data_IF_462818879716
#
_entry.id   IF_462818879716
#
_cell.length_a   1.000
_cell.length_b   1.000
_cell.length_c   1.000
_cell.angle_alpha   90.00
_cell.angle_beta   90.00
_cell.angle_gamma   90.00
#
_symmetry.space_group_name_H-M   'P 1'
#
loop_
_entity.id
_entity.type
_entity.pdbx_description
1 polymer ?
#
# COMPACT_ATOMS: atom_id res chain seq x y z
N UNK A 1 -7.59 -13.39 14.34
CA UNK A 1 -8.04 -12.09 15.01
C UNK A 1 -8.61 -12.52 16.76
N UNK A 2 -9.48 -13.31 16.96
CA UNK A 2 -9.81 -13.65 18.48
C UNK A 2 -9.10 -14.32 19.28
N UNK A 3 -7.91 -15.21 18.49
CA UNK A 3 -7.05 -15.63 19.39
C UNK A 3 -5.68 -14.75 19.46
N UNK A 4 -5.48 -14.06 18.55
CA UNK A 4 -4.48 -12.95 19.38
C UNK A 4 -5.29 -12.17 20.31
N UNK A 5 -6.65 -11.77 20.62
CA UNK A 5 -7.03 -11.25 21.72
C UNK A 5 -6.81 -11.53 23.03
N UNK A 6 -7.19 -13.18 22.68
CA UNK A 6 -7.31 -13.91 23.72
C UNK A 6 -5.61 -13.94 24.58
N UNK A 7 -4.65 -14.20 23.64
CA UNK A 7 -3.62 -14.49 23.69
C UNK A 7 -2.69 -13.60 24.63
N UNK A 8 -2.96 -12.21 23.60
CA UNK A 8 -2.44 -11.13 24.07
C UNK A 8 -2.87 -9.99 25.73
N UNK A 9 -4.52 -10.64 25.90
CA UNK A 9 -4.93 -9.67 26.80
C UNK A 9 -5.55 -8.61 25.92
N UNK A 10 -6.91 -8.05 26.28
CA UNK A 10 -7.50 -7.20 25.46
C UNK A 10 -6.91 -6.11 26.26
N UNK A 11 -6.59 -5.34 27.04
CA UNK A 11 -5.94 -4.33 28.06
C UNK A 11 -4.74 -4.19 27.23
N UNK A 12 -4.14 -4.88 26.59
CA UNK A 12 -2.81 -4.48 25.78
C UNK A 12 -2.89 -4.14 24.43
N UNK A 13 -3.99 -4.12 24.09
CA UNK A 13 -4.09 -3.74 22.39
C UNK A 13 -4.94 -2.57 22.36
N UNK A 14 -4.17 -1.57 21.92
CA UNK A 14 -4.31 -0.59 21.42
C UNK A 14 -5.29 -0.17 20.29
N UNK A 15 -5.55 -0.83 19.60
CA UNK A 15 -6.53 -0.96 18.57
C UNK A 15 -6.47 -1.93 17.07
N UNK A 16 -7.55 -1.75 16.59
CA UNK A 16 -7.35 -3.12 15.60
C UNK A 16 -7.29 -2.05 13.59
N UNK A 17 -6.69 -1.89 13.18
CA UNK A 17 -6.21 -1.80 11.99
C UNK A 17 -6.51 -2.27 11.09
N UNK A 18 -7.10 -1.82 9.79
CA UNK A 18 -7.41 -2.60 8.85
C UNK A 18 -7.41 -1.65 7.45
N UNK A 19 -6.29 -1.55 6.77
CA UNK A 19 -5.66 -1.02 5.57
C UNK A 19 -6.59 -1.29 4.18
N UNK A 20 -7.31 -0.64 3.67
CA UNK A 20 -8.17 -1.02 2.34
C UNK A 20 -7.42 0.25 2.01
N UNK A 21 -7.40 0.07 0.19
CA UNK A 21 -7.04 -1.40 -0.43
C UNK A 21 -5.83 -1.32 0.75
N UNK A 22 -5.31 -2.42 0.47
CA UNK A 22 -3.97 -2.66 1.25
C UNK A 22 -2.74 -2.29 0.20
N UNK A 23 -2.33 -1.61 1.24
CA UNK A 23 -0.43 -1.02 0.93
C UNK A 23 0.33 -2.07 -0.20
N UNK A 24 1.00 -3.03 0.73
CA UNK A 24 2.08 -3.78 0.60
C UNK A 24 1.48 -5.48 0.09
N UNK A 25 1.04 -5.94 0.99
CA UNK A 25 0.06 -7.26 0.04
C UNK A 25 -0.99 -7.47 -1.30
N UNK A 26 -0.17 -7.22 -2.35
CA UNK A 26 -0.43 -7.03 -3.89
C UNK A 26 -1.74 -6.03 -3.84
N UNK A 27 -1.91 -4.73 -3.39
CA UNK A 27 -2.88 -3.65 -3.49
C UNK A 27 -4.18 -4.41 -3.12
N UNK A 28 -4.40 -5.49 -2.10
CA UNK A 28 -5.50 -6.52 -2.50
C UNK A 28 -6.76 -5.56 -1.76
N UNK A 29 -8.14 -5.65 -2.02
CA UNK A 29 -9.31 -5.02 -1.54
C UNK A 29 -9.97 -5.94 -0.38
N UNK A 30 -10.30 -5.21 0.93
CA UNK A 30 -10.76 -6.31 1.96
C UNK A 30 -12.54 -6.06 1.69
N UNK A 31 -13.09 -7.10 1.59
CA UNK A 31 -14.10 -7.49 1.47
C UNK A 31 -15.46 -6.73 2.79
N UNK A 32 -16.60 -6.39 2.77
CA UNK A 32 -17.62 -5.82 2.96
C UNK A 32 -17.79 -6.86 4.13
N UNK A 33 -17.76 -7.95 4.25
CA UNK A 33 -18.07 -9.36 5.09
C UNK A 33 -16.87 -8.97 5.88
N UNK A 34 -15.65 -9.04 5.59
CA UNK A 34 -14.41 -9.15 6.30
C UNK A 34 -14.21 -8.01 7.38
N UNK A 35 -14.51 -6.57 6.62
CA UNK A 35 -15.13 -5.16 8.07
C UNK A 35 -16.13 -5.71 8.75
N UNK A 36 -17.19 -5.73 8.37
CA UNK A 36 -18.49 -6.00 9.08
C UNK A 36 -17.83 -7.14 10.42
N UNK A 37 -17.30 -8.49 9.89
CA UNK A 37 -16.76 -9.22 10.87
C UNK A 37 -16.09 -9.01 11.96
N UNK A 38 -14.73 -8.29 11.50
CA UNK A 38 -14.14 -7.40 12.44
C UNK A 38 -14.40 -6.57 13.16
N UNK A 39 -15.28 -5.50 12.87
CA UNK A 39 -15.84 -4.47 13.73
C UNK A 39 -16.72 -5.14 15.02
N UNK A 40 -17.52 -6.24 14.34
CA UNK A 40 -18.48 -6.80 15.01
C UNK A 40 -17.66 -7.93 16.52
N UNK A 41 -16.20 -8.06 16.05
CA UNK A 41 -15.32 -8.79 16.96
C UNK A 41 -15.12 -7.64 17.56
N UNK A 42 -14.38 -6.63 17.55
CA UNK A 42 -13.70 -5.20 18.01
C UNK A 42 -14.38 -5.35 19.19
N UNK A 43 -15.85 -4.97 18.90
CA UNK A 43 -17.21 -4.39 19.75
C UNK A 43 -17.32 -5.52 20.98
N UNK A 44 -17.32 -6.89 20.91
CA UNK A 44 -17.60 -7.82 21.54
C UNK A 44 -16.20 -7.67 22.67
N UNK A 45 -15.41 -7.08 22.12
CA UNK A 45 -13.78 -7.06 23.17
C UNK A 45 -14.09 -5.76 23.86
N UNK A 46 -14.37 -4.65 23.21
CA UNK A 46 -14.38 -3.10 23.54
C UNK A 46 -13.18 -2.71 23.04
N UNK A 47 -12.51 -3.08 21.77
CA UNK A 47 -11.00 -2.20 21.25
C UNK A 47 -11.71 -1.82 20.16
N UNK A 48 -11.46 -0.51 19.78
CA UNK A 48 -11.17 0.30 19.10
C UNK A 48 -10.91 -0.15 17.58
N UNK A 49 -11.83 -0.01 16.40
CA UNK A 49 -11.44 -0.12 15.27
C UNK A 49 -11.01 1.10 14.57
N UNK A 50 -9.82 0.53 13.42
CA UNK A 50 -9.63 1.83 12.60
C UNK A 50 -9.39 1.14 11.01
N UNK A 51 -10.26 1.81 10.20
CA UNK A 51 -9.73 2.10 8.84
C UNK A 51 -8.84 2.86 8.36
N UNK A 52 -7.54 2.31 7.87
CA UNK A 52 -6.64 2.96 7.13
C UNK A 52 -7.55 3.18 5.75
N UNK A 53 -8.24 4.70 4.95
CA UNK A 53 -9.06 4.37 4.12
C UNK A 53 -7.90 5.01 3.04
N UNK A 54 -6.78 5.74 3.04
CA UNK A 54 -6.62 5.98 1.80
C UNK A 54 -6.72 5.24 0.33
N UNK A 55 -7.50 4.54 0.38
CA UNK A 55 -7.26 4.20 -0.96
C UNK A 55 -9.15 3.23 -1.00
N UNK A 56 -9.79 3.82 -0.39
CA UNK A 56 -11.38 3.49 0.12
C UNK A 56 -12.28 3.66 -0.99
N UNK A 57 -12.01 4.29 -2.42
CA UNK A 57 -12.81 4.53 -3.35
C UNK A 57 -12.07 3.07 -4.19
N UNK A 58 -10.48 2.67 -4.54
CA UNK A 58 -10.34 1.49 -4.84
C UNK A 58 -11.15 0.13 -4.11
N UNK A 59 -11.32 0.85 -3.21
CA UNK A 59 -11.77 -0.96 -2.51
C UNK A 59 -13.05 -0.92 -2.63
N UNK A 60 -13.97 0.29 -2.41
CA UNK A 60 -15.63 0.25 -2.48
C UNK A 60 -15.99 -0.38 -3.88
N UNK A 61 -15.41 0.29 -5.02
CA UNK A 61 -15.40 -0.44 -6.58
C UNK A 61 -14.84 -1.88 -7.23
N UNK A 62 -13.72 -2.62 -6.23
CA UNK A 62 -13.92 -3.92 -5.76
C UNK A 62 -14.57 -4.76 -5.06
N UNK A 63 -15.26 -4.47 -3.87
CA UNK A 63 -16.57 -4.57 -3.42
C UNK A 63 -18.13 -4.53 -4.67
N UNK A 64 -17.95 -3.29 -4.98
CA UNK A 64 -19.13 -3.28 -6.57
C UNK A 64 -18.84 -4.37 -7.64
N UNK A 65 -17.40 -4.90 -7.61
CA UNK A 65 -17.33 -5.66 -8.72
C UNK A 65 -17.31 -7.08 -8.60
N UNK A 66 -17.03 -7.73 -7.25
CA UNK A 66 -16.52 -8.30 -6.70
C UNK A 66 -17.66 -9.44 -5.50
N UNK A 67 -18.67 -8.69 -4.78
CA UNK A 67 -19.43 -9.25 -3.30
C UNK A 67 -20.87 -9.03 -4.14
N UNK A 68 -21.68 -10.31 -4.03
CA UNK A 68 -22.78 -10.54 -4.26
C UNK A 68 -23.27 -9.37 -3.55
N UNK A 69 -24.36 -9.00 -4.10
CA UNK A 69 -25.72 -7.89 -3.51
C UNK A 69 -24.86 -6.13 -3.79
N UNK A 70 -23.99 -5.74 -3.90
CA UNK A 70 -23.26 -4.56 -4.16
C UNK A 70 -22.91 -3.92 -5.88
N UNK A 71 -23.53 -5.02 -6.61
CA UNK A 71 -23.10 -4.68 -7.82
C UNK A 71 -24.21 -3.43 -8.63
N UNK A 72 -25.37 -3.51 -7.78
CA UNK A 72 -26.43 -1.91 -8.21
C UNK A 72 -25.98 -1.13 -7.20
N UNK A 73 -25.47 -0.83 -6.23
CA UNK A 73 -24.79 0.33 -5.49
C UNK A 73 -24.40 1.05 -6.09
N UNK A 74 -24.48 2.52 -5.44
CA UNK A 74 -23.34 3.50 -5.91
C UNK A 74 -22.30 3.50 -5.33
N UNK A 75 -21.38 4.03 -5.54
CA UNK A 75 -19.56 3.51 -4.84
C UNK A 75 -19.61 4.84 -3.97
N UNK A 76 -20.10 5.38 -3.43
CA UNK A 76 -20.40 6.52 -2.47
C UNK A 76 -21.10 5.65 -1.46
N UNK A 77 -22.31 5.09 -1.79
CA UNK A 77 -22.78 3.85 -0.37
C UNK A 77 -22.48 3.14 0.16
N UNK A 78 -21.22 2.38 -0.72
CA UNK A 78 -20.69 1.28 -0.59
C UNK A 78 -19.10 1.58 0.87
N UNK A 79 -18.65 2.47 -0.01
CA UNK A 79 -17.68 3.50 0.53
C UNK A 79 -18.10 3.82 2.16
N UNK A 80 -19.27 4.79 2.11
CA UNK A 80 -20.02 5.00 3.69
C UNK A 80 -20.30 3.82 4.38
N UNK A 81 -20.73 2.55 3.89
CA UNK A 81 -21.19 1.17 4.57
C UNK A 81 -19.63 0.90 5.30
N UNK A 82 -18.82 0.83 4.33
CA UNK A 82 -17.33 0.62 4.58
C UNK A 82 -16.83 1.29 6.31
N UNK A 83 -16.96 2.49 6.19
CA UNK A 83 -16.76 3.85 6.85
C UNK A 83 -17.59 3.30 8.42
N UNK A 84 -18.77 2.67 8.12
CA UNK A 84 -20.04 2.60 9.37
C UNK A 84 -19.38 1.77 10.54
N UNK A 85 -18.14 0.65 9.82
CA UNK A 85 -17.14 -0.36 10.49
C UNK A 85 -16.37 0.47 11.25
N UNK A 86 -16.09 1.52 11.24
CA UNK A 86 -14.92 2.09 11.84
C UNK A 86 -15.19 2.62 13.08
N UNK A 87 -14.53 3.19 14.18
CA UNK A 87 -14.60 4.14 15.28
C UNK A 87 -13.73 5.47 14.66
N UNK A 88 -12.64 4.83 13.90
CA UNK A 88 -11.98 6.04 13.63
C UNK A 88 -11.08 5.63 11.48
N UNK A 89 -11.07 6.46 11.15
CA UNK A 89 -10.91 6.72 10.06
C UNK A 89 -9.51 7.51 10.18
N UNK A 90 -8.19 7.33 9.07
CA UNK A 90 -7.12 7.50 8.78
C UNK A 90 -7.07 7.59 7.81
N UNK A 91 -6.54 9.17 6.59
CA UNK A 91 -6.95 9.60 5.35
C UNK A 91 -5.56 9.74 5.45
N UNK A 92 -4.97 9.41 4.53
CA UNK A 92 -3.66 9.80 3.24
C UNK A 92 -4.04 10.88 2.29
N UNK A 93 -4.15 12.20 2.11
CA UNK A 93 -4.99 12.70 1.12
C UNK A 93 -4.53 12.40 -0.24
N UNK A 94 -3.47 12.13 -0.42
CA UNK A 94 -2.17 11.79 -1.82
C UNK A 94 -2.62 11.09 -2.46
N UNK A 95 -3.53 9.75 -2.02
CA UNK A 95 -4.01 8.96 -2.37
C UNK A 95 -5.60 9.32 -3.33
N UNK A 96 -6.48 8.43 -2.92
CA UNK A 96 -8.13 8.92 -3.19
C UNK A 96 -7.85 10.27 -2.72
N UNK A 97 -7.44 10.86 -2.26
CA UNK A 97 -7.83 12.79 -1.80
C UNK A 97 -7.45 13.13 -3.06
N UNK A 98 -7.16 12.70 -4.03
CA UNK A 98 -6.41 13.18 -5.37
C UNK A 98 -5.60 14.91 -5.32
N UNK A 99 -4.74 14.60 -4.55
CA UNK A 99 -4.20 16.23 -3.87
C UNK A 99 -2.63 15.65 -3.93
N UNK A 100 -1.98 16.63 -3.57
CA UNK A 100 -0.47 16.14 -3.11
C UNK A 100 0.15 16.12 -2.29
N UNK A 101 -0.80 16.69 -1.08
CA UNK A 101 -0.24 16.66 0.29
C UNK A 101 -1.23 16.27 1.03
N UNK A 102 -0.92 16.07 2.59
CA UNK A 102 -2.22 16.05 3.88
C UNK A 102 -2.97 14.72 3.81
N UNK A 103 -3.60 14.86 5.20
CA UNK A 103 -4.83 13.79 5.55
C UNK A 103 -5.75 14.52 6.47
N UNK A 104 -6.41 13.66 7.07
CA UNK A 104 -7.32 13.63 8.25
C UNK A 104 -7.38 12.80 8.97
N UNK A 105 -7.73 13.00 10.44
CA UNK A 105 -8.39 11.91 11.10
C UNK A 105 -9.61 11.66 11.28
N UNK A 106 -10.90 11.17 11.13
CA UNK A 106 -12.21 11.40 11.53
C UNK A 106 -12.15 10.13 12.83
N UNK A 107 -12.83 10.68 13.97
CA UNK A 107 -13.25 9.77 14.75
C UNK A 107 -13.96 10.24 15.12
N UNK A 108 -15.32 9.00 15.43
CA UNK A 108 -16.95 8.53 15.83
C UNK A 108 -16.77 8.61 17.18
N UNK A 109 -17.69 9.06 17.92
CA UNK A 109 -18.53 9.40 19.26
C UNK A 109 -17.43 9.08 20.14
N UNK A 110 -16.18 9.63 20.01
CA UNK A 110 -15.44 9.13 21.09
C UNK A 110 -14.48 10.44 21.55
N UNK A 111 -14.93 11.54 22.68
CA UNK A 111 -14.65 12.87 22.67
C UNK A 111 -12.80 12.56 23.38
N UNK A 112 -12.54 11.85 24.01
CA UNK A 112 -11.47 11.63 24.96
C UNK A 112 -10.02 11.65 23.36
N UNK A 113 -10.89 10.42 22.80
CA UNK A 113 -9.77 9.85 21.48
C UNK A 113 -9.46 11.61 20.69
N UNK A 114 -10.54 12.44 20.76
CA UNK A 114 -11.25 13.01 19.72
C UNK A 114 -9.51 14.17 20.69
N UNK A 115 -10.30 14.79 21.09
CA UNK A 115 -9.14 15.64 22.72
C UNK A 115 -7.45 15.52 22.51
N UNK A 116 -7.45 14.14 22.32
CA UNK A 116 -6.18 13.63 22.53
C UNK A 116 -5.57 13.77 21.59
N UNK A 117 -5.91 13.28 19.96
CA UNK A 117 -5.63 13.88 18.85
C UNK A 117 -5.66 14.86 18.55
N UNK A 118 -6.46 15.76 19.07
CA UNK A 118 -6.49 17.46 18.69
C UNK A 118 -5.49 18.03 19.35
N UNK A 119 -4.96 17.86 20.50
CA UNK A 119 -3.76 18.34 21.33
C UNK A 119 -2.82 18.27 21.14
N UNK A 120 -2.60 16.58 20.37
CA UNK A 120 -1.31 16.18 19.95
C UNK A 120 -0.82 16.97 18.19
N UNK A 121 -1.85 16.91 17.40
CA UNK A 121 -1.73 17.60 16.37
C UNK A 121 -0.52 18.94 16.33
N UNK A 122 -0.59 19.73 17.36
CA UNK A 122 -0.54 20.95 17.50
C UNK A 122 1.25 20.92 17.20
N UNK A 123 1.75 20.65 17.91
CA UNK A 123 2.86 20.20 17.97
C UNK A 123 3.85 19.42 16.54
N UNK A 124 3.15 18.52 16.02
CA UNK A 124 3.42 17.70 15.17
C UNK A 124 3.01 18.06 13.81
N UNK A 125 2.03 19.05 13.31
CA UNK A 125 1.60 19.37 11.98
C UNK A 125 0.89 20.83 12.30
N UNK A 126 0.05 21.45 12.86
CA UNK A 126 -0.04 22.54 13.09
C UNK A 126 -1.77 22.62 13.61
N UNK A 127 -2.25 23.96 13.72
CA UNK A 127 -3.48 24.28 14.06
C UNK A 127 -4.43 23.55 13.87
N UNK A 128 -5.32 22.83 15.31
CA UNK A 128 -6.56 21.56 14.99
C UNK A 128 -7.23 21.97 13.57
N UNK A 129 -7.33 23.62 13.12
CA UNK A 129 -8.40 23.44 12.03
C UNK A 129 -8.19 23.26 11.28
N UNK A 130 -6.68 23.28 10.57
CA UNK A 130 -6.30 23.02 9.60
C UNK A 130 -5.12 22.18 8.99
N UNK A 131 -4.02 22.17 10.31
CA UNK A 131 -3.40 20.72 10.20
C UNK A 131 -1.90 20.91 9.27
N UNK A 132 -1.72 22.20 9.22
CA UNK A 132 -0.78 22.73 8.64
C UNK A 132 -0.63 22.44 7.22
N UNK A 133 -2.36 22.38 6.56
CA UNK A 133 -2.46 22.51 5.22
C UNK A 133 -2.94 23.92 4.83
N UNK A 134 -2.50 24.23 3.69
CA UNK A 134 -2.95 25.47 3.24
C UNK A 134 -4.94 25.40 2.58
N UNK A 135 -5.41 26.31 2.52
CA UNK A 135 -6.70 26.34 1.91
C UNK A 135 -6.99 25.83 0.65
N UNK A 136 -6.17 25.94 -0.28
CA UNK A 136 -5.94 25.15 -1.22
C UNK A 136 -6.27 23.67 -1.50
N UNK A 137 -5.09 23.42 -0.94
CA UNK A 137 -5.18 21.88 -0.27
C UNK A 137 -6.31 21.02 -0.34
N UNK A 138 -7.10 21.67 1.23
CA UNK A 138 -8.38 21.70 1.59
C UNK A 138 -9.54 21.62 0.46
N UNK A 139 -9.45 22.55 0.00
CA UNK A 139 -10.40 22.99 -1.33
C UNK A 139 -10.02 22.07 -2.42
N UNK A 140 -9.19 21.48 -2.92
CA UNK A 140 -8.61 20.36 -3.71
C UNK A 140 -9.08 19.24 -3.01
N UNK A 141 -8.98 18.84 -1.75
CA UNK A 141 -9.42 17.99 -1.29
C UNK A 141 -10.77 17.38 -1.09
N UNK A 142 -11.36 18.56 -0.90
CA UNK A 142 -13.03 18.26 -0.80
C UNK A 142 -13.81 17.75 -2.17
N UNK A 143 -13.06 18.43 -2.99
CA UNK A 143 -13.64 18.43 -4.74
C UNK A 143 -12.91 16.66 -4.77
N UNK A 144 -11.54 16.60 -4.53
CA UNK A 144 -10.49 15.17 -4.83
C UNK A 144 -11.42 14.07 -4.31
N UNK A 145 -11.81 13.67 -3.02
CA UNK A 145 -12.71 12.84 -1.93
C UNK A 145 -13.94 12.62 -3.15
N UNK A 146 -14.77 13.55 -3.16
CA UNK A 146 -16.14 13.36 -4.16
C UNK A 146 -15.40 12.61 -5.51
N UNK A 147 -14.78 12.98 -6.47
CA UNK A 147 -14.61 12.48 -7.27
C UNK A 147 -13.72 11.37 -7.67
N UNK A 148 -12.88 10.89 -6.62
CA UNK A 148 -12.19 9.67 -6.56
C UNK A 148 -13.55 8.47 -6.67
N UNK A 149 -14.74 8.70 -6.24
CA UNK A 149 -15.63 7.99 -6.03
C UNK A 149 -16.45 7.83 -7.73
N UNK A 150 -16.29 8.81 -8.70
CA UNK A 150 -16.49 8.51 -9.91
C UNK A 150 -16.22 7.37 -10.74
N UNK A 151 -17.40 6.59 -10.88
CA UNK A 151 -16.79 5.02 -11.58
C UNK A 151 -16.23 4.61 -12.75
N UNK A 152 -16.50 6.10 -13.52
CA UNK A 152 -15.90 6.08 -15.08
C UNK A 152 -14.28 6.13 -14.66
N UNK A 153 -13.96 6.97 -13.80
CA UNK A 153 -12.47 7.30 -13.13
C UNK A 153 -11.63 5.85 -12.61
N UNK A 154 -12.97 5.41 -11.57
CA UNK A 154 -12.30 3.76 -10.71
C UNK A 154 -12.14 3.03 -11.83
N UNK A 155 -12.93 2.87 -12.79
CA UNK A 155 -12.79 1.70 -13.96
C UNK A 155 -11.53 1.69 -14.58
N UNK A 156 -11.24 3.32 -15.40
CA UNK A 156 -9.95 3.60 -16.04
C UNK A 156 -8.99 2.92 -14.95
N UNK A 157 -8.86 3.79 -13.98
CA UNK A 157 -7.65 3.76 -12.82
C UNK A 157 -7.25 1.87 -12.48
N UNK A 158 -7.98 1.44 -12.41
CA UNK A 158 -8.17 -0.32 -11.96
C UNK A 158 -7.29 -0.73 -13.20
N UNK A 159 -8.27 -0.45 -14.16
CA UNK A 159 -7.99 -1.10 -15.71
C UNK A 159 -6.36 -0.51 -16.02
N UNK A 160 -5.43 0.72 -15.64
CA UNK A 160 -4.49 0.75 -16.02
C UNK A 160 -3.16 -0.45 -15.49
N UNK A 161 -3.95 -0.49 -13.82
CA UNK A 161 -3.12 -1.59 -13.16
C UNK A 161 -3.39 -2.80 -13.71
N UNK A 162 -4.45 -3.11 -14.20
CA UNK A 162 -4.74 -4.60 -14.89
C UNK A 162 -4.09 -4.81 -16.01
N UNK A 163 -3.65 -3.40 -16.88
CA UNK A 163 -3.32 -3.82 -18.25
C UNK A 163 -1.82 -3.98 -18.31
N UNK A 164 -1.29 -3.36 -17.04
CA UNK A 164 0.18 -4.07 -16.87
C UNK A 164 0.61 -4.84 -16.13
N UNK A 165 -0.14 -5.32 -15.56
CA UNK A 165 -0.31 -7.04 -14.12
C UNK A 165 -0.42 -8.06 -15.37
N UNK A 166 -1.30 -7.65 -16.31
CA UNK A 166 -1.91 -8.76 -17.39
C UNK A 166 -0.42 -8.91 -18.24
N UNK A 167 -0.38 -7.84 -19.21
CA UNK A 167 0.87 -8.04 -19.83
C UNK A 167 2.43 -8.94 -19.71
N UNK A 168 2.45 -8.06 -18.05
CA UNK A 168 3.68 -8.78 -17.63
C UNK A 168 3.23 -10.21 -17.51
N UNK A 169 2.49 -11.08 -17.44
CA UNK A 169 1.96 -12.59 -17.00
C UNK A 169 2.13 -13.27 -18.40
N UNK A 170 1.65 -12.49 -19.31
CA UNK A 170 1.75 -13.08 -20.81
C UNK A 170 2.85 -13.23 -21.27
N UNK A 171 4.06 -12.36 -20.78
CA UNK A 171 5.33 -12.75 -21.02
C UNK A 171 5.86 -13.17 -19.71
N UNK A 172 5.38 -13.96 -19.29
CA UNK A 172 6.05 -14.92 -17.81
C UNK A 172 6.70 -14.29 -16.55
N UNK A 173 6.64 -12.96 -16.52
CA UNK A 173 6.91 -12.94 -15.58
C UNK A 173 6.62 -12.94 -14.13
N UNK A 174 6.93 -13.25 -12.99
CA UNK A 174 5.97 -13.75 -12.12
C UNK A 174 5.17 -12.51 -11.25
N UNK A 175 4.24 -12.59 -11.10
CA UNK A 175 3.40 -11.59 -10.46
C UNK A 175 2.42 -11.68 -9.19
N UNK A 176 2.04 -11.41 -8.21
CA UNK A 176 1.16 -11.23 -7.36
C UNK A 176 -0.69 -11.51 -8.37
N UNK A 177 -1.18 -12.55 -7.87
CA UNK A 177 -2.07 -12.43 -8.74
C UNK A 177 -3.69 -12.75 -7.50
N UNK A 178 -4.78 -12.35 -7.42
CA UNK A 178 -5.51 -11.47 -9.12
C UNK A 178 -4.69 -10.36 -8.74
N UNK A 179 -4.93 -8.97 -9.76
CA UNK A 179 -3.75 -7.86 -9.93
C UNK A 179 -4.89 -7.44 -8.75
N UNK A 180 -4.42 -6.08 -8.08
CA UNK A 180 -4.86 -5.27 -6.61
C UNK A 180 -5.28 -4.05 -7.56
N UNK A 181 -5.28 -3.01 -6.87
CA UNK A 181 -6.03 -1.91 -7.41
C UNK A 181 -5.20 -0.60 -7.53
N UNK A 182 -3.50 -0.19 -7.11
CA UNK A 182 -3.10 0.66 -7.30
C UNK A 182 -1.89 0.44 -8.00
N UNK A 183 -1.14 -1.57 -7.68
CA UNK A 183 -0.10 -1.36 -7.81
C UNK A 183 0.21 -2.76 -8.52
N UNK A 184 1.11 -3.12 -9.57
CA UNK A 184 1.51 -4.76 -9.30
C UNK A 184 2.60 -5.17 -8.60
N UNK A 185 2.60 -5.92 -8.04
CA UNK A 185 3.73 -6.60 -7.08
C UNK A 185 4.20 -7.82 -8.36
N UNK A 186 5.51 -7.79 -8.33
CA UNK A 186 6.63 -8.82 -9.08
C UNK A 186 6.86 -9.25 -8.04
N UNK A 187 7.19 -11.05 -7.95
CA UNK A 187 7.76 -11.74 -7.39
C UNK A 187 9.35 -11.91 -7.75
N UNK A 188 10.14 -11.18 -7.32
CA UNK A 188 11.54 -11.12 -7.42
C UNK A 188 12.24 -12.29 -6.93
N UNK A 189 11.87 -12.96 -5.96
CA UNK A 189 12.15 -14.63 -5.27
C UNK A 189 12.32 -15.05 -6.26
N UNK A 190 11.10 -15.60 -7.07
CA UNK A 190 11.42 -16.23 -8.49
C UNK A 190 11.96 -15.59 -9.94
N UNK A 191 12.31 -14.40 -9.71
CA UNK A 191 12.87 -13.91 -10.87
C UNK A 191 14.25 -14.37 -10.54
N UNK A 192 15.21 -13.96 -9.56
CA UNK A 192 16.11 -13.78 -9.15
C UNK A 192 17.02 -15.09 -7.91
N UNK A 193 16.20 -16.33 -8.20
CA UNK A 193 16.57 -17.53 -6.98
C UNK A 193 18.13 -17.69 -6.41
N UNK A 194 18.99 -17.28 -7.41
CA UNK A 194 20.32 -17.13 -7.48
C UNK A 194 20.80 -16.07 -6.24
N UNK A 195 19.89 -15.11 -5.61
CA UNK A 195 20.38 -14.10 -5.31
C UNK A 195 19.69 -14.71 -4.02
N UNK A 196 20.83 -14.81 -2.64
CA UNK A 196 19.79 -15.12 -1.26
C UNK A 196 19.53 -13.60 -0.46
N UNK A 197 18.84 -13.78 0.44
CA UNK A 197 17.55 -12.64 0.72
C UNK A 197 18.07 -11.57 1.63
N UNK A 198 19.58 -12.22 1.94
CA UNK A 198 20.25 -11.02 2.57
C UNK A 198 21.41 -10.07 1.39
N UNK A 199 21.12 -10.58 0.27
CA UNK A 199 21.46 -9.93 -0.65
C UNK A 199 20.53 -9.12 -1.51
N UNK A 200 19.58 -8.49 -1.15
CA UNK A 200 18.27 -8.38 -1.61
C UNK A 200 17.60 -8.27 -2.99
N UNK A 201 17.13 -9.51 -3.22
CA UNK A 201 17.12 -9.88 -4.65
C UNK A 201 16.08 -8.90 -5.33
N UNK A 202 15.04 -8.44 -4.24
CA UNK A 202 13.83 -7.67 -5.17
C UNK A 202 14.64 -6.04 -5.14
N UNK A 203 15.23 -5.77 -4.49
CA UNK A 203 16.56 -4.28 -4.65
C UNK A 203 17.06 -4.66 -5.65
N UNK A 204 17.88 -5.68 -5.84
CA UNK A 204 18.80 -5.90 -7.35
C UNK A 204 17.62 -5.80 -8.51
N UNK A 205 16.62 -6.39 -8.86
CA UNK A 205 15.32 -6.26 -9.74
C UNK A 205 15.27 -4.31 -9.61
N UNK A 206 14.72 -4.23 -8.81
CA UNK A 206 14.32 -3.12 -9.04
C UNK A 206 15.44 -2.00 -9.60
N UNK A 207 16.91 -2.11 -9.04
CA UNK A 207 17.77 -1.37 -9.75
C UNK A 207 18.20 -1.62 -11.27
N UNK A 208 17.87 -2.63 -11.39
CA UNK A 208 18.19 -3.13 -12.48
C UNK A 208 17.12 -2.27 -13.40
N UNK A 209 15.60 -2.30 -13.52
CA UNK A 209 14.78 -1.64 -14.18
C UNK A 209 14.97 -0.40 -14.44
N UNK A 210 15.58 0.40 -13.25
CA UNK A 210 15.85 1.99 -13.33
C UNK A 210 16.87 2.09 -13.93
N UNK A 211 18.10 1.21 -14.02
CA UNK A 211 19.03 1.46 -15.17
C UNK A 211 18.51 1.43 -16.65
N UNK A 212 17.49 0.18 -16.74
CA UNK A 212 17.41 0.12 -18.09
C UNK A 212 16.42 1.29 -18.96
N UNK A 213 15.78 1.46 -17.85
CA UNK A 213 14.52 2.46 -18.67
C UNK A 213 14.25 3.58 -17.55
N UNK A 214 14.96 3.56 -16.88
CA UNK A 214 14.14 4.81 -15.38
C UNK A 214 13.26 5.10 -14.82
N UNK A 215 12.40 3.55 -14.64
CA UNK A 215 12.05 3.48 -14.28
C UNK A 215 12.06 2.98 -12.89
N UNK A 216 10.83 3.68 -11.72
CA UNK A 216 11.43 3.59 -10.28
C UNK A 216 10.23 2.94 -9.56
N UNK A 217 10.95 1.78 -8.98
CA UNK A 217 9.82 0.87 -8.60
C UNK A 217 9.96 0.95 -6.66
N UNK A 218 9.40 0.23 -6.47
CA UNK A 218 9.67 0.16 -4.48
C UNK A 218 10.18 -1.67 -4.46
N UNK A 219 11.28 -1.78 -3.21
CA UNK A 219 11.26 -3.15 -2.67
C UNK A 219 10.33 -3.24 -1.61
N UNK A 220 9.84 -4.55 -1.54
CA UNK A 220 8.89 -4.69 -0.55
C UNK A 220 9.83 -6.36 -0.17
N UNK A 221 10.64 -6.19 0.38
CA UNK A 221 11.19 -7.59 1.12
C UNK A 221 11.81 -7.69 2.15
N UNK A 222 12.77 -8.10 2.24
CA UNK A 222 13.87 -8.43 3.48
C UNK A 222 14.65 -6.99 3.86
N UNK A 223 14.67 -5.98 2.61
CA UNK A 223 15.26 -4.46 2.63
C UNK A 223 14.53 -3.78 3.51
N UNK A 224 13.28 -4.39 3.04
CA UNK A 224 12.36 -3.46 4.08
C UNK A 224 11.68 -3.71 5.23
N UNK A 225 11.84 -5.16 5.65
CA UNK A 225 11.56 -5.65 7.21
C UNK A 225 12.45 -5.55 7.78
N UNK A 226 14.15 -4.94 7.49
CA UNK A 226 14.78 -4.24 8.35
C UNK A 226 15.67 -5.62 9.02
N UNK A 227 16.38 -5.52 10.52
CA UNK A 227 17.06 -6.18 11.49
C UNK A 227 16.29 -6.17 12.63
N UNK A 228 16.22 -7.64 12.96
CA UNK A 228 15.59 -8.56 14.03
C UNK A 228 16.38 -7.33 14.91
N UNK A 229 15.46 -6.79 16.35
CA UNK A 229 15.97 -6.05 17.00
C UNK A 229 16.83 -6.73 18.17
N UNK A 230 16.94 -7.42 18.20
CA UNK A 230 17.82 -8.51 19.66
C UNK A 230 18.96 -9.23 19.07
N UNK A 231 18.97 -9.84 17.39
CA UNK A 231 19.95 -10.64 16.48
C UNK A 231 20.75 -9.94 15.85
N UNK A 232 20.35 -8.51 15.36
CA UNK A 232 20.45 -7.55 14.37
C UNK A 232 20.98 -8.32 13.40
N UNK A 233 20.23 -9.14 12.78
CA UNK A 233 20.67 -10.39 11.85
C UNK A 233 19.03 -9.68 10.82
N UNK A 234 19.61 -10.15 9.39
CA UNK A 234 18.01 -9.49 8.49
C UNK A 234 16.88 -10.13 8.33
N UNK A 235 15.94 -9.93 8.49
CA UNK A 235 14.72 -10.17 8.93
C UNK A 235 14.17 -10.64 7.48
N UNK A 236 14.31 -11.91 7.05
CA UNK A 236 13.80 -12.72 6.32
C UNK A 236 12.81 -12.37 5.77
N UNK A 237 12.29 -11.99 4.04
CA UNK A 237 10.81 -11.86 4.04
C UNK A 237 10.34 -13.10 3.60
N UNK A 238 9.26 -13.77 3.98
CA UNK A 238 8.43 -14.74 3.17
C UNK A 238 8.50 -14.42 1.23
N UNK A 239 8.30 -13.13 1.06
CA UNK A 239 8.30 -12.67 -0.11
C UNK A 239 8.73 -11.34 -0.58
N UNK A 240 9.47 -11.78 -1.45
CA UNK A 240 10.87 -11.17 -1.96
C UNK A 240 9.80 -9.56 -3.08
N UNK A 241 9.28 -8.71 -3.24
CA UNK A 241 8.41 -8.36 -4.05
C UNK A 241 9.33 -6.88 -4.32
N UNK A 242 8.70 -6.49 -5.44
CA UNK A 242 9.06 -5.33 -6.29
C UNK A 242 7.45 -4.92 -6.77
N UNK A 243 7.15 -3.56 -6.10
CA UNK A 243 6.21 -3.00 -5.94
C UNK A 243 5.91 -1.66 -7.35
N UNK A 244 5.95 -2.35 -8.48
CA UNK A 244 5.42 -0.85 -9.51
C UNK A 244 4.22 -0.07 -9.65
N UNK A 245 4.41 0.82 -8.38
CA UNK A 245 3.03 1.76 -8.08
C UNK A 245 2.54 2.75 -9.21
N UNK A 246 1.44 2.72 -9.91
CA UNK A 246 0.52 3.25 -10.94
C UNK A 246 0.22 4.80 -10.15
N UNK A 247 0.86 5.94 -10.46
CA UNK A 247 0.03 7.51 -9.87
C UNK A 247 -0.87 7.40 -10.91
N UNK A 248 -1.88 8.22 -9.86
CA UNK A 248 -3.16 8.80 -10.74
C UNK A 248 -3.20 9.51 -11.49
N UNK A 249 -4.13 9.45 -12.65
CA UNK A 249 -4.07 10.67 -14.01
C UNK A 249 -3.11 10.95 -13.96
N UNK A 250 -1.90 10.10 -14.40
CA UNK A 250 -0.41 10.56 -14.81
C UNK A 250 -0.07 10.43 -16.06
N UNK A 251 -0.04 8.67 -15.84
CA UNK A 251 0.33 8.25 -17.05
C UNK A 251 -0.92 7.30 -17.92
N UNK A 252 -0.53 7.18 -19.29
CA UNK A 252 -1.47 6.45 -20.12
C UNK A 252 -0.49 4.92 -20.21
N UNK A 253 -1.23 4.52 -21.51
CA UNK A 253 -1.15 3.14 -21.49
C UNK A 253 0.43 2.84 -22.07
N UNK A 254 0.74 3.68 -23.22
CA UNK A 254 1.95 3.66 -23.62
C UNK A 254 2.94 3.94 -22.50
N UNK A 255 3.04 5.10 -21.63
CA UNK A 255 3.23 4.77 -20.45
C UNK A 255 4.05 3.33 -19.82
N UNK A 256 3.13 2.91 -19.26
CA UNK A 256 2.74 1.07 -19.07
C UNK A 256 3.29 0.40 -19.69
N UNK A 257 3.59 0.71 -20.84
CA UNK A 257 4.07 -0.21 -22.35
C UNK A 257 5.77 0.23 -22.13
N UNK A 258 6.41 1.18 -21.59
CA UNK A 258 7.67 1.11 -21.41
C UNK A 258 8.28 0.50 -20.42
N UNK A 259 6.96 0.62 -18.96
CA UNK A 259 7.67 0.45 -17.74
C UNK A 259 7.58 -1.56 -17.71
N UNK A 260 6.54 -2.11 -18.79
CA UNK A 260 6.23 -3.41 -18.64
C UNK A 260 7.61 -3.76 -20.35
N UNK A 261 8.00 -3.25 -21.03
CA UNK A 261 9.01 -3.52 -21.68
C UNK A 261 10.43 -3.39 -20.59
N UNK A 262 10.77 -2.57 -19.67
CA UNK A 262 11.80 -2.94 -19.04
C UNK A 262 11.64 -3.59 -18.47
N UNK A 263 10.82 -4.54 -17.77
CA UNK A 263 10.44 -5.94 -16.66
C UNK A 263 11.08 -6.78 -17.33
N UNK A 264 10.17 -7.19 -18.55
CA UNK A 264 10.28 -7.87 -19.43
C UNK A 264 11.60 -7.97 -20.06
N UNK A 265 12.57 -7.08 -20.13
CA UNK A 265 13.84 -7.19 -20.76
C UNK A 265 14.70 -7.58 -19.31
N UNK A 266 14.17 -7.01 -18.49
CA UNK A 266 15.10 -7.66 -16.96
C UNK A 266 14.89 -9.25 -16.71
N UNK A 267 13.80 -9.25 -17.03
CA UNK A 267 13.43 -10.42 -16.74
C UNK A 267 14.11 -11.94 -17.73
N UNK A 268 14.03 -11.48 -18.68
CA UNK A 268 14.65 -11.97 -20.00
C UNK A 268 16.63 -12.35 -19.29
N UNK A 269 16.69 -11.19 -19.12
CA UNK A 269 18.49 -11.48 -18.89
C UNK A 269 18.73 -11.69 -17.40
N UNK A 270 17.57 -11.97 -16.29
CA UNK A 270 17.61 -12.28 -14.82
C UNK A 270 18.58 -13.13 -14.46
N UNK A 271 19.69 -13.59 -14.70
CA UNK A 271 20.88 -14.33 -14.64
C UNK A 271 22.34 -13.56 -14.66
N UNK A 272 21.80 -12.34 -15.00
CA UNK A 272 23.01 -11.50 -14.99
C UNK A 272 23.12 -10.69 -13.99
N UNK A 273 21.93 -10.58 -13.17
CA UNK A 273 21.47 -10.15 -11.77
C UNK A 273 22.62 -10.54 -10.99
N UNK A 274 23.02 -9.13 -9.85
CA UNK A 274 23.77 -9.42 -9.06
C UNK A 274 23.50 -9.30 -7.46
N UNK A 275 23.38 -9.89 -6.65
CA UNK A 275 23.35 -9.43 -5.08
C UNK A 275 23.78 -8.40 -5.03
N UNK A 276 23.33 -7.34 -3.96
CA UNK A 276 23.63 -5.96 -3.72
C UNK A 276 24.37 -6.33 -1.69
N UNK A 277 25.57 -5.44 -1.47
CA UNK A 277 26.39 -5.44 -0.19
C UNK A 277 26.12 -4.02 0.06
N UNK A 278 25.54 -3.53 1.08
CA UNK A 278 25.65 -2.31 1.84
C UNK A 278 27.04 -1.53 1.43
N UNK A 279 27.44 0.04 1.01
CA UNK A 279 28.09 0.62 1.05
C UNK A 279 27.83 1.65 2.33
N UNK A 280 26.43 2.11 3.02
CA UNK A 280 26.10 2.23 3.58
C UNK A 280 24.61 2.14 4.39
N UNK A 281 24.69 1.84 5.26
CA UNK A 281 22.57 1.36 6.03
C UNK A 281 22.96 2.60 6.88
N UNK A 282 21.79 3.34 7.33
CA UNK A 282 20.95 3.98 8.08
C UNK A 282 20.70 3.02 9.52
N UNK A 283 20.44 3.75 10.20
CA UNK A 283 20.24 3.02 11.83
C UNK A 283 18.69 3.03 11.82
N UNK A 284 18.30 3.23 11.18
CA UNK A 284 16.27 3.42 10.97
C UNK A 284 15.95 3.63 9.27
N UNK A 285 14.84 2.82 8.84
CA UNK A 285 14.56 3.34 7.69
C UNK A 285 15.55 2.72 6.38
N UNK A 286 16.17 1.74 6.59
CA UNK A 286 17.00 1.95 5.75
C UNK A 286 16.99 1.56 4.18
N UNK A 287 15.82 0.95 3.84
CA UNK A 287 15.25 1.12 2.35
C UNK A 287 14.73 2.56 1.27
N UNK A 288 15.01 3.37 2.44
CA UNK A 288 14.94 4.62 2.11
C UNK A 288 16.30 5.35 1.07
N UNK A 289 16.89 5.48 2.19
CA UNK A 289 18.37 6.08 2.33
C UNK A 289 19.63 5.03 2.05
N UNK A 290 19.66 3.83 2.05
CA UNK A 290 20.89 3.09 2.03
C UNK A 290 21.14 3.16 0.63
N UNK A 291 22.87 3.09 0.86
CA UNK A 291 23.68 2.84 -0.52
C UNK A 291 24.17 1.51 -1.05
N UNK A 292 24.35 1.30 -1.70
CA UNK A 292 24.45 -0.47 -2.11
C UNK A 292 25.78 -0.10 -3.52
N UNK A 293 26.23 -1.59 -3.52
CA UNK A 293 27.08 -1.98 -4.47
C UNK A 293 26.86 -3.29 -4.78
N UNK A 294 26.78 -3.69 -5.84
CA UNK A 294 26.76 -4.80 -6.44
C UNK A 294 27.83 -5.52 -5.83
N UNK A 295 27.81 -7.16 -5.62
CA UNK A 295 28.63 -7.88 -5.08
C UNK A 295 29.27 -8.69 -6.52
N UNK A 296 30.41 -8.65 -6.55
CA UNK A 296 31.37 -9.20 -8.22
C UNK A 296 30.84 -11.03 -7.67
N UNK A 297 30.47 -11.85 -8.31
CA UNK A 297 30.96 -12.91 -8.63
C UNK A 297 32.61 -13.70 -7.96
N UNK A 298 32.46 -14.27 -7.33
CA UNK A 298 33.79 -15.08 -6.43
C UNK A 298 34.64 -15.86 -8.09
#
# INVERSE_FOLDING_TARGET
LEKTILDKGKENIAGIIMTITNNSAGGQPVSMENMRQVSEMAKKYGITTIIDGARYAENAFFIKEREEGYQDMDIIDIAREAFSYADVLLMSAKKDGLVNMGGFIAIKDHEELYNKCRTYIVPMEGFPTYGGMNGRDMDALAVGLMEALDENYLRHRIDQVRYLGDRLREAGVPVQYPIGGHAVFVDCKSIAPHIPYDQFPAQSVTNAIYIEAGVRAVEIGSLLLGRDPDTHENIQSEMELMRLTIPRRVYTYRHLDVVADAVIHVFEHRSELKGLAFVYEPPILRHFTAVFKPIDSL
#
